data_IF_792185275939
#
_entry.id   IF_792185275939
#
_cell.length_a   1.000
_cell.length_b   1.000
_cell.length_c   1.000
_cell.angle_alpha   90.00
_cell.angle_beta   90.00
_cell.angle_gamma   90.00
#
_symmetry.space_group_name_H-M   'P 1'
#
loop_
_entity.id
_entity.type
_entity.pdbx_description
1 polymer ?
#
# COMPACT_ATOMS: atom_id res chain seq x y z
N UNK A 1 60.27 37.79 7.50
CA UNK A 1 58.57 37.61 8.80
C UNK A 1 57.36 37.10 7.55
N UNK A 2 57.53 36.29 7.40
CA UNK A 2 56.41 35.23 7.39
C UNK A 2 54.93 35.40 6.47
N UNK A 3 54.41 34.86 5.86
CA UNK A 3 54.56 33.58 5.20
C UNK A 3 53.12 33.37 3.98
N UNK A 4 54.00 32.22 3.02
CA UNK A 4 53.33 31.83 1.77
C UNK A 4 51.53 31.54 2.23
N UNK A 5 51.24 31.72 1.11
CA UNK A 5 50.03 31.11 0.80
C UNK A 5 50.37 30.50 -0.94
N UNK A 6 50.27 29.20 -1.35
CA UNK A 6 50.31 28.30 -2.35
C UNK A 6 49.36 27.37 -2.72
N UNK A 7 48.43 28.11 -3.67
CA UNK A 7 47.70 26.82 -4.36
C UNK A 7 46.33 26.03 -3.75
N UNK A 8 45.19 26.35 -3.61
CA UNK A 8 44.14 25.52 -4.17
C UNK A 8 43.12 25.87 -5.40
N UNK A 9 43.13 24.78 -6.28
CA UNK A 9 43.05 25.23 -7.42
C UNK A 9 41.46 24.04 -6.99
N UNK A 10 40.38 24.88 -7.50
CA UNK A 10 39.03 25.27 -7.37
C UNK A 10 38.75 24.30 -8.89
N UNK A 11 38.13 23.17 -9.06
CA UNK A 11 37.82 22.14 -9.53
C UNK A 11 36.31 22.44 -10.08
N UNK A 12 36.55 23.56 -11.10
CA UNK A 12 34.48 24.26 -11.63
C UNK A 12 34.58 22.78 -12.22
N UNK A 13 33.56 21.80 -11.63
CA UNK A 13 32.79 20.72 -12.59
C UNK A 13 31.92 21.50 -12.79
N UNK A 14 31.79 21.60 -14.21
CA UNK A 14 30.21 22.13 -15.00
C UNK A 14 29.31 20.21 -14.70
N UNK A 15 28.21 21.11 -13.69
CA UNK A 15 27.09 20.57 -13.65
C UNK A 15 26.44 20.49 -14.63
N UNK A 16 26.71 19.78 -16.10
CA UNK A 16 25.56 19.63 -16.89
C UNK A 16 24.48 19.87 -16.10
N UNK A 17 23.09 20.28 -16.10
CA UNK A 17 22.06 19.88 -15.72
C UNK A 17 21.55 19.38 -16.72
N UNK A 18 21.48 17.94 -15.98
CA UNK A 18 20.57 16.79 -16.55
C UNK A 18 19.04 17.13 -16.03
N UNK A 19 18.14 17.88 -17.19
CA UNK A 19 16.93 17.58 -17.22
C UNK A 19 16.38 16.44 -17.02
N UNK A 20 16.29 16.21 -16.05
CA UNK A 20 15.57 15.06 -15.36
C UNK A 20 13.98 15.58 -15.27
N UNK A 21 13.26 15.07 -16.50
CA UNK A 21 11.64 15.55 -16.38
C UNK A 21 11.05 14.95 -15.46
N UNK A 22 11.17 15.50 -14.08
CA UNK A 22 9.80 15.15 -13.15
C UNK A 22 8.71 13.74 -13.81
N UNK A 23 8.41 13.21 -14.37
CA UNK A 23 7.28 12.90 -14.78
C UNK A 23 6.38 13.02 -13.58
N UNK A 24 4.96 13.64 -13.61
CA UNK A 24 3.86 14.05 -12.63
C UNK A 24 3.69 12.11 -12.36
N UNK A 25 3.05 11.61 -11.65
CA UNK A 25 3.24 10.51 -11.06
C UNK A 25 1.64 10.03 -11.80
N UNK A 26 1.54 9.35 -13.08
CA UNK A 26 0.64 8.73 -14.11
C UNK A 26 -0.65 7.87 -13.14
N UNK A 27 -1.78 8.32 -13.28
CA UNK A 27 -2.79 8.01 -13.11
C UNK A 27 -3.30 6.65 -14.08
N UNK A 28 -3.49 5.18 -13.62
CA UNK A 28 -4.14 4.62 -14.75
C UNK A 28 -5.50 4.81 -15.43
N UNK A 29 -5.18 4.41 -16.68
CA UNK A 29 -6.27 4.56 -18.14
C UNK A 29 -6.73 3.35 -17.47
N UNK A 30 -8.04 3.30 -18.53
CA UNK A 30 -9.21 2.20 -18.39
C UNK A 30 -9.04 1.74 -19.96
N UNK A 31 -9.01 0.30 -20.07
CA UNK A 31 -9.34 -0.37 -21.37
C UNK A 31 -11.06 -0.67 -21.40
N UNK A 32 -11.30 -0.76 -22.31
CA UNK A 32 -13.15 -1.33 -22.60
C UNK A 32 -13.07 -2.14 -24.22
N UNK A 33 -13.86 -2.91 -23.75
CA UNK A 33 -13.97 -4.03 -25.10
C UNK A 33 -15.05 -3.73 -25.69
N UNK A 34 -15.71 -3.90 -26.74
CA UNK A 34 -16.69 -3.97 -27.12
C UNK A 34 -17.05 -4.83 -28.60
N UNK A 35 -18.13 -5.90 -28.55
CA UNK A 35 -18.25 -6.84 -29.57
C UNK A 35 -19.74 -6.13 -30.43
N UNK A 36 -19.47 -6.11 -31.53
CA UNK A 36 -20.08 -5.14 -32.59
C UNK A 36 -20.71 -6.63 -33.52
N UNK A 37 -22.07 -7.47 -33.10
CA UNK A 37 -22.62 -8.53 -33.96
C UNK A 37 -22.66 -7.89 -35.44
N UNK A 38 -22.13 -8.89 -36.29
CA UNK A 38 -21.53 -8.69 -37.63
C UNK A 38 -22.90 -8.90 -38.41
N UNK A 39 -22.85 -8.29 -39.52
CA UNK A 39 -24.37 -8.28 -40.47
C UNK A 39 -23.37 -9.64 -41.62
N UNK A 40 -22.50 -10.21 -41.41
CA UNK A 40 -21.97 -10.96 -42.37
C UNK A 40 -21.79 -12.61 -41.81
N UNK A 41 -22.09 -13.77 -42.48
CA UNK A 41 -22.46 -15.03 -42.07
C UNK A 41 -21.20 -15.82 -41.73
N UNK A 42 -20.12 -15.12 -41.54
CA UNK A 42 -19.01 -15.96 -41.48
C UNK A 42 -18.52 -16.49 -40.05
N UNK A 43 -19.47 -17.08 -39.24
CA UNK A 43 -19.54 -17.70 -38.26
C UNK A 43 -19.04 -16.81 -37.16
N UNK A 44 -19.14 -15.26 -37.73
CA UNK A 44 -19.54 -13.90 -36.52
C UNK A 44 -20.59 -13.88 -36.00
N UNK A 45 -20.49 -13.06 -34.85
CA UNK A 45 -21.84 -13.14 -33.91
C UNK A 45 -23.02 -13.03 -34.99
N UNK A 46 -23.52 -13.87 -35.37
CA UNK A 46 -24.99 -12.72 -36.20
C UNK A 46 -26.33 -13.09 -35.33
N UNK A 47 -26.46 -13.66 -34.29
CA UNK A 47 -27.27 -13.23 -33.01
C UNK A 47 -26.85 -13.30 -32.02
N UNK A 48 -28.09 -12.52 -30.93
CA UNK A 48 -27.83 -12.02 -29.35
C UNK A 48 -26.88 -12.67 -28.70
N UNK A 49 -25.53 -12.59 -28.02
CA UNK A 49 -25.42 -13.31 -26.85
C UNK A 49 -26.46 -13.86 -25.83
N UNK A 50 -26.57 -14.77 -25.10
CA UNK A 50 -27.36 -14.83 -24.15
C UNK A 50 -27.47 -13.87 -23.31
N UNK A 51 -28.56 -13.89 -22.34
CA UNK A 51 -28.35 -13.28 -21.36
C UNK A 51 -27.49 -13.75 -20.06
N UNK A 52 -26.80 -12.54 -19.48
CA UNK A 52 -25.58 -12.88 -18.43
C UNK A 52 -24.43 -13.44 -19.29
N UNK A 53 -23.76 -13.68 -20.66
CA UNK A 53 -22.18 -13.47 -21.16
C UNK A 53 -21.69 -12.57 -20.50
N UNK A 54 -20.45 -13.06 -20.34
CA UNK A 54 -19.34 -12.44 -19.69
C UNK A 54 -17.99 -12.56 -20.38
N UNK A 55 -17.07 -11.98 -19.88
CA UNK A 55 -15.69 -12.47 -21.06
C UNK A 55 -14.67 -12.84 -19.69
N UNK A 56 -13.86 -13.53 -21.08
CA UNK A 56 -12.28 -13.83 -19.94
C UNK A 56 -11.34 -12.86 -21.39
N UNK A 57 -10.48 -12.41 -20.44
CA UNK A 57 -9.39 -12.01 -21.02
C UNK A 57 -8.23 -11.67 -20.59
N UNK A 58 -6.96 -12.61 -21.43
CA UNK A 58 -5.55 -12.59 -21.00
C UNK A 58 -5.11 -10.92 -21.78
N UNK A 59 -3.99 -10.64 -21.11
CA UNK A 59 -3.74 -8.65 -21.60
C UNK A 59 -2.18 -9.12 -20.92
N UNK A 60 -1.18 -8.52 -21.77
CA UNK A 60 0.40 -9.42 -21.78
C UNK A 60 1.18 -7.86 -21.82
N UNK A 61 1.88 -6.96 -21.50
CA UNK A 61 2.67 -5.91 -21.53
C UNK A 61 3.62 -6.05 -22.64
N UNK A 62 3.79 -5.16 -23.61
CA UNK A 62 5.17 -5.06 -25.19
C UNK A 62 5.98 -6.50 -24.95
N UNK A 63 6.48 -5.54 -24.07
CA UNK A 63 8.04 -6.42 -23.43
C UNK A 63 8.23 -8.22 -22.93
N UNK A 64 6.64 -8.61 -23.12
CA UNK A 64 6.29 -10.12 -22.38
C UNK A 64 6.29 -10.11 -20.91
N UNK A 65 5.71 -9.50 -20.29
CA UNK A 65 5.04 -9.92 -19.24
C UNK A 65 3.80 -10.16 -18.73
N UNK A 66 2.56 -10.95 -18.41
CA UNK A 66 1.53 -11.03 -18.44
C UNK A 66 1.12 -9.79 -17.15
N UNK A 67 -0.16 -9.33 -17.31
CA UNK A 67 -0.86 -8.48 -16.74
C UNK A 67 -2.12 -8.91 -16.27
N UNK A 68 -3.09 -9.21 -16.97
CA UNK A 68 -4.12 -10.19 -16.87
C UNK A 68 -4.10 -11.29 -17.29
N UNK A 69 -4.33 -12.37 -16.51
CA UNK A 69 -4.64 -13.84 -17.04
C UNK A 69 -5.95 -14.66 -17.23
N UNK A 70 -7.05 -14.48 -18.04
CA UNK A 70 -8.12 -14.86 -18.14
C UNK A 70 -8.90 -14.32 -17.11
N UNK A 71 -8.81 -12.41 -16.69
CA UNK A 71 -9.75 -12.10 -16.03
C UNK A 71 -11.29 -11.95 -16.50
N UNK A 72 -12.05 -12.52 -15.35
CA UNK A 72 -13.47 -12.50 -15.76
C UNK A 72 -13.78 -10.60 -16.08
N UNK A 73 -14.59 -10.76 -16.72
CA UNK A 73 -15.45 -9.40 -16.87
C UNK A 73 -16.36 -9.53 -17.65
N UNK A 74 -17.06 -8.85 -16.89
CA UNK A 74 -18.68 -8.39 -17.23
C UNK A 74 -18.84 -7.54 -18.63
N UNK A 75 -19.86 -8.31 -19.31
CA UNK A 75 -20.70 -7.63 -20.14
C UNK A 75 -21.91 -7.01 -20.70
N UNK A 76 -22.16 -5.56 -20.82
CA UNK A 76 -23.44 -4.97 -20.67
C UNK A 76 -23.71 -4.57 -22.36
N UNK A 77 -24.86 -4.95 -22.28
CA UNK A 77 -25.86 -4.57 -24.03
C UNK A 77 -25.96 -3.52 -23.99
N UNK A 78 -25.77 -2.74 -25.15
CA UNK A 78 -25.92 -1.07 -24.86
C UNK A 78 -26.29 -1.07 -26.95
N UNK A 79 -27.52 -0.97 -26.95
CA UNK A 79 -28.29 -1.01 -28.36
C UNK A 79 -28.15 -2.22 -29.17
N UNK A 80 -27.42 -2.58 -30.05
CA UNK A 80 -26.94 -4.02 -30.92
C UNK A 80 -25.50 -3.88 -30.32
N UNK A 81 -24.89 -3.39 -30.03
CA UNK A 81 -23.19 -3.67 -29.53
C UNK A 81 -23.18 -4.42 -27.28
N UNK A 82 -22.35 -5.09 -27.32
CA UNK A 82 -22.26 -5.74 -26.29
C UNK A 82 -20.79 -4.53 -25.94
N UNK A 83 -20.56 -4.27 -24.24
CA UNK A 83 -19.83 -3.69 -24.07
C UNK A 83 -19.04 -4.06 -22.56
N UNK A 84 -17.76 -4.04 -22.53
CA UNK A 84 -17.13 -4.14 -21.18
C UNK A 84 -17.38 -3.56 -20.30
N UNK A 85 -17.83 -4.24 -19.22
CA UNK A 85 -17.04 -2.95 -17.89
C UNK A 85 -15.38 -2.40 -17.87
N UNK A 86 -15.12 -1.46 -17.49
CA UNK A 86 -13.69 -0.78 -18.01
C UNK A 86 -12.65 -1.58 -16.78
N UNK A 87 -11.26 -1.66 -17.48
CA UNK A 87 -10.69 -2.42 -16.89
C UNK A 87 -9.57 -1.82 -16.54
N UNK A 88 -9.28 -1.52 -15.68
CA UNK A 88 -7.90 -0.51 -15.19
C UNK A 88 -6.42 -1.21 -15.81
N UNK A 89 -5.71 -0.05 -16.23
CA UNK A 89 -4.54 -0.82 -16.50
C UNK A 89 -3.27 0.78 -16.14
N UNK A 90 -2.42 0.62 -15.77
CA UNK A 90 -0.82 1.78 -15.89
C UNK A 90 -1.32 2.20 -17.70
N UNK A 91 -0.63 3.36 -17.51
CA UNK A 91 -0.34 3.70 -19.08
C UNK A 91 0.83 3.36 -19.77
N UNK A 92 0.52 2.51 -20.57
CA UNK A 92 1.63 1.90 -21.36
C UNK A 92 1.31 1.25 -22.95
N UNK A 93 2.42 0.13 -23.31
CA UNK A 93 1.76 -0.65 -24.44
C UNK A 93 1.45 -2.37 -24.38
N UNK A 94 0.61 -2.33 -24.52
CA UNK A 94 -0.32 -4.12 -24.21
C UNK A 94 -0.46 -4.98 -25.19
N UNK A 95 -0.43 -6.31 -25.35
CA UNK A 95 -1.28 -6.63 -26.43
C UNK A 95 -2.24 -7.75 -25.86
N UNK A 96 -3.31 -7.97 -26.44
CA UNK A 96 -4.66 -8.76 -26.06
C UNK A 96 -4.38 -10.20 -26.37
N UNK A 97 -4.26 -11.05 -25.70
CA UNK A 97 -3.45 -12.29 -26.35
C UNK A 97 -4.89 -13.96 -25.92
N UNK A 98 -5.90 -13.05 -25.11
CA UNK A 98 -7.15 -14.18 -24.98
C UNK A 98 -8.41 -13.11 -25.12
N UNK A 99 -8.92 -13.73 -25.66
CA UNK A 99 -10.66 -12.95 -25.60
C UNK A 99 -11.75 -14.26 -26.06
N UNK A 100 -12.24 -14.44 -24.89
CA UNK A 100 -13.23 -15.87 -24.61
C UNK A 100 -14.88 -15.11 -24.48
N UNK A 101 -15.49 -15.33 -25.14
CA UNK A 101 -17.13 -14.77 -24.62
C UNK A 101 -17.49 -16.32 -24.07
N UNK A 102 -18.04 -15.99 -23.02
CA UNK A 102 -18.78 -17.46 -22.21
C UNK A 102 -20.28 -17.40 -22.13
N UNK A 103 -21.05 -18.03 -21.73
CA UNK A 103 -22.07 -18.25 -20.97
C UNK A 103 -22.34 -18.61 -19.39
N UNK A 104 -23.53 -18.55 -19.14
CA UNK A 104 -23.53 -18.34 -17.58
C UNK A 104 -23.27 -19.56 -16.63
N UNK A 105 -22.71 -20.72 -17.48
CA UNK A 105 -22.39 -22.03 -17.13
C UNK A 105 -20.52 -21.99 -17.17
N UNK A 106 -19.72 -20.63 -17.50
CA UNK A 106 -18.42 -20.59 -18.29
C UNK A 106 -18.38 -21.37 -19.11
N UNK A 107 -19.49 -21.63 -20.31
CA UNK A 107 -18.72 -22.29 -21.67
C UNK A 107 -18.54 -21.38 -22.30
N UNK A 108 -17.28 -21.29 -22.77
CA UNK A 108 -17.08 -20.21 -24.13
C UNK A 108 -18.02 -20.99 -25.74
N UNK A 109 -18.43 -19.73 -25.68
CA UNK A 109 -19.72 -19.92 -26.72
C UNK A 109 -19.06 -19.35 -27.89
N UNK A 110 -18.05 -17.97 -27.74
CA UNK A 110 -17.40 -17.49 -28.75
C UNK A 110 -15.69 -17.22 -28.33
N UNK A 111 -15.33 -17.28 -29.26
CA UNK A 111 -13.37 -16.48 -29.33
C UNK A 111 -12.78 -16.05 -30.38
N UNK A 112 -12.45 -15.18 -29.65
CA UNK A 112 -11.03 -14.22 -31.15
C UNK A 112 -9.91 -15.22 -31.46
N UNK A 113 -9.77 -15.85 -32.71
CA UNK A 113 -8.65 -16.54 -33.05
C UNK A 113 -7.32 -15.82 -33.00
N UNK A 114 -6.67 -16.66 -32.50
CA UNK A 114 -5.17 -16.10 -32.77
C UNK A 114 -4.32 -16.63 -34.25
N UNK A 115 -3.07 -15.11 -34.27
CA UNK A 115 -3.02 -14.90 -35.80
C UNK A 115 -2.03 -16.68 -36.10
N UNK A 116 -2.00 -16.85 -37.48
CA UNK A 116 -2.04 -17.84 -37.88
C UNK A 116 -2.67 -19.24 -37.81
N UNK A 117 -3.67 -19.30 -36.87
CA UNK A 117 -4.47 -19.91 -36.68
C UNK A 117 -5.69 -20.55 -37.59
N UNK A 118 -6.35 -21.72 -37.86
CA UNK A 118 -7.41 -22.45 -39.24
C UNK A 118 -8.67 -21.23 -39.10
N UNK A 119 -8.91 -20.33 -38.27
CA UNK A 119 -9.82 -19.48 -38.02
C UNK A 119 -9.77 -18.12 -38.24
N UNK A 120 -8.51 -17.57 -38.01
CA UNK A 120 -7.72 -16.52 -38.24
C UNK A 120 -8.21 -15.65 -39.36
N UNK A 121 -8.39 -16.15 -40.13
CA UNK A 121 -8.57 -15.19 -41.15
C UNK A 121 -10.88 -15.03 -41.42
N UNK A 122 -10.98 -15.10 -39.87
CA UNK A 122 -12.60 -15.46 -40.01
C UNK A 122 -12.62 -14.06 -39.52
N UNK A 123 -11.62 -13.46 -38.73
CA UNK A 123 -11.58 -12.02 -38.07
C UNK A 123 -10.66 -10.77 -38.70
N UNK A 124 -11.10 -9.72 -38.92
CA UNK A 124 -10.30 -8.56 -39.69
C UNK A 124 -8.98 -8.66 -38.72
N UNK A 125 -9.11 -8.38 -37.52
CA UNK A 125 -7.79 -8.10 -36.26
C UNK A 125 -7.35 -9.53 -35.42
N UNK A 126 -7.08 -10.83 -36.01
CA UNK A 126 -6.88 -11.79 -34.81
C UNK A 126 -5.65 -11.27 -33.92
N UNK A 127 -5.52 -12.40 -32.47
CA UNK A 127 -4.58 -11.97 -31.47
C UNK A 127 -3.39 -12.56 -32.24
N UNK A 128 -2.06 -11.56 -31.66
CA UNK A 128 -2.67 -10.70 -30.74
C UNK A 128 -2.76 -9.37 -30.44
N UNK A 129 -3.69 -8.81 -30.04
CA UNK A 129 -4.31 -7.07 -30.55
C UNK A 129 -3.36 -6.06 -29.96
N UNK A 130 -2.75 -5.45 -30.23
CA UNK A 130 -1.91 -4.41 -29.36
C UNK A 130 -3.06 -3.30 -29.31
N UNK A 131 -2.55 -2.38 -28.40
CA UNK A 131 -3.33 -1.43 -27.86
C UNK A 131 -2.06 -0.64 -26.80
N UNK A 132 -2.83 1.20 -27.01
CA UNK A 132 -1.76 1.42 -25.99
C UNK A 132 -2.91 2.38 -25.04
N UNK A 133 -2.78 2.44 -23.76
CA UNK A 133 -3.59 2.93 -22.11
C UNK A 133 -2.99 4.41 -22.06
N UNK A 134 -3.77 5.72 -21.91
CA UNK A 134 -3.10 6.78 -21.62
C UNK A 134 -3.43 7.10 -20.34
N UNK A 135 -2.98 7.71 -19.75
CA UNK A 135 -3.22 8.61 -18.29
C UNK A 135 -4.89 9.19 -18.44
N UNK A 136 -5.58 8.53 -17.06
CA UNK A 136 -7.15 9.10 -16.51
C UNK A 136 -7.58 8.95 -18.32
N UNK A 137 -7.46 7.92 -19.53
CA UNK A 137 -8.02 8.21 -20.66
C UNK A 137 -9.22 7.02 -20.29
N UNK A 138 -9.84 6.79 -21.61
CA UNK A 138 -10.61 5.32 -21.52
C UNK A 138 -9.98 4.42 -22.83
N UNK A 139 -9.35 4.02 -22.88
CA UNK A 139 -9.25 2.98 -24.51
C UNK A 139 -10.39 2.18 -25.08
N UNK A 140 -11.02 2.16 -25.93
CA UNK A 140 -11.59 1.73 -26.14
C UNK A 140 -11.45 0.61 -27.51
N UNK A 141 -11.47 -0.95 -27.63
CA UNK A 141 -11.01 -2.08 -28.28
C UNK A 141 -12.52 -2.54 -28.82
N UNK A 142 -12.53 -2.59 -30.43
CA UNK A 142 -14.26 -3.48 -30.76
C UNK A 142 -12.84 -4.84 -31.37
N UNK A 143 -13.54 -5.81 -30.84
CA UNK A 143 -13.07 -6.89 -30.83
C UNK A 143 -13.78 -7.88 -31.80
N UNK A 144 -13.59 -8.90 -32.44
CA UNK A 144 -14.13 -9.82 -33.59
C UNK A 144 -13.95 -11.04 -33.12
N UNK A 145 -15.12 -11.99 -32.98
CA UNK A 145 -15.15 -12.87 -31.91
C UNK A 145 -15.91 -14.05 -33.27
N UNK A 146 -15.45 -15.24 -33.15
CA UNK A 146 -16.31 -16.32 -33.86
C UNK A 146 -16.72 -17.83 -32.86
N UNK A 147 -17.88 -18.01 -33.61
CA UNK A 147 -18.42 -19.26 -32.94
C UNK A 147 -17.38 -20.37 -32.77
N UNK A 148 -17.44 -20.77 -31.12
CA UNK A 148 -16.95 -22.16 -30.93
C UNK A 148 -17.68 -23.18 -31.45
N UNK A 149 -18.77 -23.07 -31.77
CA UNK A 149 -19.35 -24.71 -31.90
C UNK A 149 -19.45 -25.69 -32.27
N UNK A 150 -19.14 -25.72 -33.63
CA UNK A 150 -18.43 -26.21 -34.60
C UNK A 150 -17.06 -26.57 -34.82
N UNK A 151 -15.81 -25.82 -33.55
CA UNK A 151 -14.45 -26.19 -34.22
C UNK A 151 -13.81 -26.39 -32.87
N UNK A 152 -12.83 -26.74 -32.69
CA UNK A 152 -12.31 -27.04 -31.76
C UNK A 152 -11.39 -26.10 -30.75
N UNK A 153 -10.68 -26.28 -30.05
CA UNK A 153 -9.90 -24.71 -29.44
C UNK A 153 -8.59 -24.56 -30.00
N UNK A 154 -7.96 -26.21 -30.98
CA UNK A 154 -7.32 -25.99 -31.55
C UNK A 154 -6.79 -25.20 -33.09
N UNK A 155 -8.30 -24.98 -33.31
CA UNK A 155 -8.41 -24.49 -34.42
C UNK A 155 -8.51 -22.81 -34.13
N UNK A 156 -8.89 -22.19 -33.77
CA UNK A 156 -8.45 -20.50 -33.06
C UNK A 156 -7.29 -20.58 -32.58
N UNK A 157 -6.10 -20.99 -32.11
CA UNK A 157 -4.86 -21.32 -31.56
C UNK A 157 -5.01 -21.58 -30.17
N UNK A 158 -5.55 -22.24 -29.05
CA UNK A 158 -5.89 -22.16 -27.94
C UNK A 158 -5.86 -24.04 -27.92
N UNK A 159 -5.06 -24.16 -26.79
CA UNK A 159 -5.13 -25.82 -26.80
C UNK A 159 -5.89 -26.13 -26.04
N UNK A 160 -6.80 -25.33 -25.01
CA UNK A 160 -8.46 -26.03 -24.48
C UNK A 160 -8.81 -24.62 -24.29
N UNK A 161 -9.89 -24.93 -24.36
CA UNK A 161 -11.50 -23.96 -24.26
C UNK A 161 -12.25 -24.19 -22.68
N UNK A 162 -11.88 -25.09 -22.14
CA UNK A 162 -11.67 -25.00 -20.97
C UNK A 162 -11.05 -23.13 -20.28
N UNK A 163 -11.60 -22.93 -20.05
CA UNK A 163 -11.22 -21.64 -18.97
C UNK A 163 -11.18 -22.22 -17.64
N UNK A 164 -10.25 -22.95 -17.44
CA UNK A 164 -9.94 -23.26 -16.39
C UNK A 164 -10.39 -22.51 -15.43
N UNK A 165 -11.39 -22.42 -14.83
CA UNK A 165 -11.43 -23.40 -13.28
C UNK A 165 -10.50 -24.47 -13.10
N UNK A 166 -9.20 -24.04 -12.76
CA UNK A 166 -8.67 -25.05 -11.90
C UNK A 166 -9.85 -25.07 -11.18
N UNK A 167 -9.66 -26.54 -10.97
CA UNK A 167 -10.37 -26.20 -9.61
C UNK A 167 -9.43 -26.00 -8.12
N UNK A 168 -9.07 -24.62 -7.93
CA UNK A 168 -7.98 -23.97 -7.22
C UNK A 168 -8.94 -24.64 -6.01
N UNK A 169 -8.38 -25.44 -4.74
CA UNK A 169 -8.78 -25.62 -3.97
C UNK A 169 -9.04 -24.53 -3.10
N UNK A 170 -10.64 -24.07 -2.83
CA UNK A 170 -10.63 -22.66 -2.10
C UNK A 170 -11.34 -23.19 -0.54
N UNK A 171 -11.08 -22.13 0.19
CA UNK A 171 -12.27 -22.05 1.51
C UNK A 171 -12.12 -20.37 1.46
N UNK A 172 -13.15 -20.23 2.73
CA UNK A 172 -13.34 -19.35 2.77
C UNK A 172 -12.40 -18.72 4.01
N UNK A 173 -12.12 -17.36 3.77
CA UNK A 173 -11.30 -16.93 5.08
C UNK A 173 -12.25 -15.50 5.77
N UNK A 174 -11.98 -15.55 7.01
CA UNK A 174 -13.16 -14.66 7.92
C UNK A 174 -12.01 -13.95 8.63
N UNK A 175 -11.40 -12.42 8.62
CA UNK A 175 -10.48 -11.76 9.20
C UNK A 175 -11.20 -10.88 10.60
N UNK A 176 -11.13 -10.99 11.93
CA UNK A 176 -11.67 -10.28 12.96
C UNK A 176 -10.61 -9.24 13.27
N UNK A 177 -11.11 -8.30 13.91
CA UNK A 177 -10.41 -7.36 14.43
C UNK A 177 -11.14 -7.00 16.08
N UNK A 178 -10.38 -7.37 17.41
CA UNK A 178 -11.00 -7.02 18.17
C UNK A 178 -11.85 -5.04 18.69
N UNK A 179 -12.90 -4.96 19.26
CA UNK A 179 -13.36 -4.08 19.46
C UNK A 179 -13.62 -3.80 21.05
N UNK A 180 -14.13 -3.03 21.47
CA UNK A 180 -14.33 -2.45 22.97
C UNK A 180 -15.50 -3.83 23.49
N UNK A 181 -16.66 -3.89 22.31
CA UNK A 181 -17.68 -4.95 22.80
C UNK A 181 -17.84 -6.40 22.26
N UNK A 182 -16.30 -6.60 22.05
CA UNK A 182 -16.66 -7.72 20.81
C UNK A 182 -15.63 -8.07 19.74
N UNK A 183 -16.02 -8.48 18.12
CA UNK A 183 -15.07 -8.34 17.37
C UNK A 183 -15.76 -7.79 15.93
N UNK A 184 -15.28 -7.46 15.01
CA UNK A 184 -16.20 -7.27 13.49
C UNK A 184 -15.02 -7.50 12.97
N UNK A 185 -15.34 -8.02 11.64
CA UNK A 185 -14.96 -7.91 9.99
C UNK A 185 -13.35 -6.95 10.03
N UNK A 186 -12.66 -7.11 9.45
CA UNK A 186 -11.38 -6.23 9.24
C UNK A 186 -11.16 -6.48 7.72
N UNK A 187 -10.45 -5.79 6.74
CA UNK A 187 -9.98 -6.05 5.86
C UNK A 187 -8.19 -6.45 6.01
N UNK A 188 -7.82 -7.16 5.30
CA UNK A 188 -6.75 -7.33 5.34
C UNK A 188 -5.66 -7.68 4.06
N UNK A 189 -4.45 -7.79 4.28
CA UNK A 189 -3.35 -8.19 3.06
C UNK A 189 -3.22 -9.90 3.66
N UNK A 190 -3.44 -10.81 2.45
CA UNK A 190 -3.45 -12.56 2.54
C UNK A 190 -2.33 -12.95 1.88
N UNK A 191 -1.78 -13.74 2.23
CA UNK A 191 -0.62 -14.61 1.38
C UNK A 191 -1.13 -16.21 1.89
N UNK A 192 -0.57 -16.98 0.78
CA UNK A 192 -0.05 -18.15 1.00
C UNK A 192 0.95 -18.48 0.67
N UNK A 193 2.06 -19.21 1.10
CA UNK A 193 3.48 -19.37 0.98
C UNK A 193 3.41 -20.82 1.04
N UNK A 194 3.98 -21.73 -0.11
CA UNK A 194 4.44 -23.09 -0.14
C UNK A 194 6.21 -23.04 0.03
N UNK A 195 6.43 -23.23 1.59
CA UNK A 195 7.85 -22.99 1.81
C UNK A 195 8.49 -21.42 1.46
N UNK A 196 8.96 -21.23 0.83
CA UNK A 196 9.53 -19.49 0.67
C UNK A 196 8.73 -19.04 -0.34
N UNK A 197 8.26 -19.81 -1.14
CA UNK A 197 7.64 -19.02 -2.43
C UNK A 197 5.98 -18.66 -1.79
N UNK A 198 5.44 -17.24 -2.16
CA UNK A 198 4.04 -16.52 -1.98
C UNK A 198 3.86 -17.08 -3.31
N UNK A 199 2.56 -18.09 -3.26
CA UNK A 199 2.03 -18.46 -4.29
C UNK A 199 0.43 -17.69 -4.96
N UNK A 200 -0.04 -16.93 -3.27
CA UNK A 200 -1.27 -16.26 -3.49
C UNK A 200 -1.32 -15.12 -2.57
N UNK A 201 -1.45 -14.14 -3.00
CA UNK A 201 -1.46 -12.55 -2.60
C UNK A 201 -2.82 -12.14 -2.96
N UNK A 202 -3.28 -11.55 -2.38
CA UNK A 202 -4.97 -10.93 -2.06
C UNK A 202 -5.06 -9.91 -1.06
N UNK A 203 -5.64 -8.62 -1.19
CA UNK A 203 -5.81 -7.78 -0.27
C UNK A 203 -7.74 -8.16 -0.02
N UNK A 204 -8.11 -8.65 1.09
CA UNK A 204 -9.35 -9.10 1.48
C UNK A 204 -10.46 -7.78 2.00
N UNK A 205 -11.92 -7.96 1.61
CA UNK A 205 -12.47 -6.94 2.30
C UNK A 205 -12.97 -6.85 3.42
N UNK A 206 -13.82 -6.21 4.68
CA UNK A 206 -14.26 -6.88 5.99
C UNK A 206 -15.18 -7.69 5.43
N UNK A 207 -15.18 -9.02 4.79
CA UNK A 207 -16.31 -9.65 5.08
C UNK A 207 -15.46 -11.54 4.92
N UNK A 208 -16.48 -12.45 5.02
CA UNK A 208 -16.14 -13.77 4.23
C UNK A 208 -15.35 -13.59 2.91
N UNK A 209 -14.10 -13.92 2.35
CA UNK A 209 -13.99 -14.17 1.00
C UNK A 209 -13.33 -15.21 0.91
N UNK A 210 -13.49 -15.74 -0.35
CA UNK A 210 -12.59 -17.14 -1.18
C UNK A 210 -11.10 -16.55 -0.85
N UNK A 211 -10.84 -17.61 -0.31
CA UNK A 211 -9.12 -17.97 -0.63
C UNK A 211 -9.17 -18.71 -2.28
N UNK A 212 -8.76 -18.34 -2.96
CA UNK A 212 -8.64 -19.37 -4.02
C UNK A 212 -7.19 -19.39 -4.73
N UNK A 213 -6.73 -20.66 -4.94
CA UNK A 213 -5.00 -21.08 -5.15
C UNK A 213 -4.76 -22.44 -5.53
N UNK A 214 -4.23 -22.74 -6.52
CA UNK A 214 -3.81 -24.15 -7.14
C UNK A 214 -3.10 -24.91 -6.05
N UNK A 215 -3.58 -25.52 -5.17
CA UNK A 215 -2.91 -26.37 -3.73
C UNK A 215 -3.63 -27.57 -3.77
N UNK A 216 -2.77 -28.39 -3.59
CA UNK A 216 -2.80 -29.70 -3.33
C UNK A 216 -2.92 -29.76 -1.77
N UNK A 217 -3.90 -30.91 -2.13
CA UNK A 217 -4.56 -30.89 -0.37
C UNK A 217 -4.10 -32.03 0.48
N UNK A 218 -2.63 -32.43 0.28
CA UNK A 218 -1.49 -33.29 1.06
C UNK A 218 -0.41 -32.13 1.52
N UNK A 219 0.12 -31.12 0.29
CA UNK A 219 0.94 -30.63 1.01
C UNK A 219 0.57 -29.88 2.13
N UNK A 220 1.63 -29.02 2.90
CA UNK A 220 2.18 -27.67 3.71
C UNK A 220 1.34 -27.17 3.46
N UNK A 221 1.35 -25.57 3.73
CA UNK A 221 1.52 -24.28 3.07
C UNK A 221 1.21 -23.40 4.55
N UNK A 222 1.90 -22.05 4.41
CA UNK A 222 1.26 -20.91 5.01
C UNK A 222 0.88 -19.88 5.18
N UNK A 223 -0.61 -19.87 5.80
CA UNK A 223 -1.22 -18.55 6.15
C UNK A 223 -0.73 -17.44 6.59
N UNK A 224 -0.38 -16.43 5.60
CA UNK A 224 0.32 -15.18 6.21
C UNK A 224 -1.07 -14.01 6.42
N UNK A 225 -1.59 -13.70 7.58
CA UNK A 225 -2.44 -12.52 7.28
C UNK A 225 -1.45 -10.92 7.95
N UNK A 226 -1.82 -9.98 7.20
CA UNK A 226 -0.93 -8.52 7.32
C UNK A 226 -2.39 -7.53 7.64
N UNK A 227 -2.40 -6.63 8.77
CA UNK A 227 -2.71 -5.61 8.69
C UNK A 227 -1.91 -4.52 9.65
N UNK A 228 -2.63 -3.46 9.41
CA UNK A 228 -1.82 -2.43 9.97
C UNK A 228 -2.51 -2.36 12.06
N UNK A 229 -1.53 -2.42 12.18
CA UNK A 229 -2.32 -2.00 13.71
C UNK A 229 -2.37 -3.69 14.52
N UNK A 230 -2.19 -4.62 13.97
CA UNK A 230 -2.20 -5.94 14.31
C UNK A 230 -0.76 -6.89 14.15
N UNK A 231 -0.36 -7.44 14.85
CA UNK A 231 0.38 -8.77 15.16
C UNK A 231 0.19 -9.53 13.56
N UNK A 232 1.66 -9.80 13.23
CA UNK A 232 1.40 -10.66 12.28
C UNK A 232 0.97 -11.97 12.39
N UNK A 233 0.10 -12.27 11.76
CA UNK A 233 -0.46 -13.49 11.53
C UNK A 233 -0.06 -14.92 11.22
N UNK A 234 0.15 -15.92 11.44
CA UNK A 234 1.15 -16.97 10.53
C UNK A 234 0.40 -18.24 11.63
N UNK A 235 0.19 -19.20 10.00
CA UNK A 235 -0.67 -20.76 10.74
C UNK A 235 -0.11 -21.19 9.77
N UNK A 236 0.42 -22.96 9.80
CA UNK A 236 1.06 -23.62 8.88
C UNK A 236 -0.43 -24.77 9.26
N UNK A 237 -1.05 -25.16 7.97
CA UNK A 237 -1.70 -26.52 7.45
C UNK A 237 -1.45 -27.07 6.95
N UNK A 238 -2.24 -28.25 6.87
CA UNK A 238 -2.11 -29.25 5.26
C UNK A 238 -4.02 -28.65 4.98
N UNK A 239 -3.33 -28.77 3.59
CA UNK A 239 -4.64 -27.97 2.82
C UNK A 239 -5.68 -29.05 2.96
N UNK A 240 -6.39 -30.33 3.20
CA UNK A 240 -6.78 -31.01 2.88
C UNK A 240 -7.67 -30.99 4.16
N UNK A 241 -6.77 -31.10 5.35
CA UNK A 241 -6.92 -31.33 6.29
C UNK A 241 -7.78 -30.33 6.97
N UNK A 242 -7.36 -28.95 6.00
CA UNK A 242 -8.35 -27.67 6.70
C UNK A 242 -9.82 -27.64 6.44
N UNK A 243 -9.63 -27.87 4.78
CA UNK A 243 -10.91 -27.93 4.49
C UNK A 243 -12.14 -28.49 5.22
N UNK A 244 -11.39 -30.22 5.35
CA UNK A 244 -11.91 -31.14 6.52
C UNK A 244 -12.63 -30.44 7.36
N UNK A 245 -11.80 -30.20 8.33
CA UNK A 245 -12.26 -28.64 9.82
C UNK A 245 -13.09 -28.09 9.52
N UNK A 246 -13.18 -27.37 8.33
CA UNK A 246 -13.90 -26.13 8.47
C UNK A 246 -15.73 -26.39 7.78
N UNK A 247 -15.93 -27.56 7.30
CA UNK A 247 -17.23 -28.28 7.51
C UNK A 247 -17.92 -27.33 6.62
N UNK A 248 -17.60 -26.24 5.37
CA UNK A 248 -18.21 -25.46 4.57
C UNK A 248 -18.05 -24.21 5.35
N UNK A 249 -17.78 -23.96 6.79
CA UNK A 249 -17.79 -22.69 7.66
C UNK A 249 -16.39 -21.92 6.74
N UNK A 250 -16.27 -21.06 7.12
CA UNK A 250 -14.77 -19.73 7.15
C UNK A 250 -13.90 -19.94 8.12
N UNK A 251 -12.38 -20.38 7.33
CA UNK A 251 -11.68 -20.26 8.54
C UNK A 251 -11.24 -19.22 9.12
N UNK A 252 -11.22 -18.86 10.50
CA UNK A 252 -10.94 -17.56 11.11
C UNK A 252 -10.18 -17.14 11.98
N UNK A 253 -9.55 -16.38 11.44
CA UNK A 253 -8.38 -15.10 12.52
C UNK A 253 -8.84 -14.60 12.89
N UNK A 254 -7.86 -14.08 13.98
CA UNK A 254 -8.18 -13.11 15.00
C UNK A 254 -7.19 -12.27 15.53
N UNK A 255 -7.28 -11.35 15.11
CA UNK A 255 -6.47 -10.31 15.31
C UNK A 255 -6.24 -9.79 16.29
N UNK A 256 -4.58 -10.09 16.94
CA UNK A 256 -3.97 -9.29 17.99
C UNK A 256 -3.36 -8.04 17.84
N UNK A 257 -3.76 -6.92 18.93
CA UNK A 257 -3.45 -5.32 18.47
C UNK A 257 -1.91 -5.38 18.64
N UNK A 258 -1.48 -4.90 17.96
CA UNK A 258 0.17 -4.58 18.21
C UNK A 258 0.71 -3.18 17.31
N UNK A 259 2.19 -2.57 17.79
CA UNK A 259 2.89 -1.80 17.04
C UNK A 259 3.23 -1.83 16.22
N UNK A 260 2.75 -1.52 14.63
CA UNK A 260 3.45 -1.83 13.44
C UNK A 260 3.94 -0.87 12.52
N UNK A 261 5.26 -1.38 12.08
CA UNK A 261 5.45 -0.46 11.00
C UNK A 261 6.51 -1.49 10.20
N UNK A 262 6.94 -0.95 8.51
CA UNK A 262 7.76 -1.31 7.66
C UNK A 262 8.47 -0.73 7.18
N UNK A 263 9.89 -1.31 7.12
CA UNK A 263 11.25 -1.25 7.25
C UNK A 263 11.55 -1.87 5.78
N UNK A 264 12.58 -0.93 4.91
CA UNK A 264 13.45 -1.23 3.84
C UNK A 264 15.19 -1.53 3.90
N UNK A 265 15.18 -1.58 5.28
CA UNK A 265 16.44 -1.05 5.71
C UNK A 265 17.36 -2.81 6.06
N UNK A 266 18.82 -3.04 5.59
CA UNK A 266 19.67 -4.21 6.08
C UNK A 266 19.44 -3.96 7.90
N UNK A 267 20.11 -3.14 8.57
CA UNK A 267 19.79 -3.05 9.89
C UNK A 267 18.93 -2.16 10.46
N UNK A 268 18.54 -2.46 11.54
CA UNK A 268 17.46 -1.31 12.05
C UNK A 268 17.48 -1.69 13.39
N UNK A 269 17.48 -0.11 14.09
CA UNK A 269 17.40 -0.11 15.03
C UNK A 269 15.61 1.17 15.42
N UNK A 270 15.00 1.21 17.12
CA UNK A 270 14.20 1.72 17.29
C UNK A 270 14.52 1.56 18.75
N UNK A 271 13.90 2.78 19.38
CA UNK A 271 13.47 2.48 20.88
C UNK A 271 12.14 2.81 21.47
N UNK A 272 12.47 2.11 22.05
CA UNK A 272 10.82 1.94 23.32
C UNK A 272 11.25 2.75 24.72
N UNK A 273 10.35 2.85 25.28
CA UNK A 273 10.49 3.45 26.66
C UNK A 273 9.09 3.36 26.79
N UNK A 274 8.99 3.01 28.56
CA UNK A 274 7.49 3.32 28.93
C UNK A 274 7.41 1.75 29.94
N UNK A 275 6.71 1.83 31.15
CA UNK A 275 6.67 0.92 31.78
C UNK A 275 6.08 -0.45 31.54
N UNK A 276 6.67 -1.26 30.50
CA UNK A 276 6.43 -2.59 30.01
C UNK A 276 6.78 -3.75 30.72
N UNK A 277 5.86 -4.88 30.35
CA UNK A 277 5.97 -6.26 31.30
C UNK A 277 7.18 -6.71 29.81
N UNK A 278 6.47 -7.36 28.97
CA UNK A 278 6.79 -8.18 28.00
C UNK A 278 6.27 -7.98 26.83
N UNK A 279 6.92 -7.93 25.60
CA UNK A 279 6.75 -7.42 24.43
C UNK A 279 7.28 -8.40 23.52
N UNK A 280 6.49 -8.88 22.64
CA UNK A 280 6.93 -10.09 21.11
C UNK A 280 7.30 -9.11 19.77
N UNK A 281 8.66 -8.87 19.50
CA UNK A 281 8.43 -8.53 18.68
C UNK A 281 8.57 -9.57 17.45
N UNK A 282 8.06 -9.54 16.28
CA UNK A 282 8.06 -10.32 14.91
C UNK A 282 8.85 -9.64 14.06
N UNK A 283 9.90 -9.69 13.92
CA UNK A 283 10.80 -9.25 12.70
C UNK A 283 10.08 -8.72 11.04
N UNK A 284 9.00 -9.81 10.73
CA UNK A 284 8.81 -9.89 9.50
C UNK A 284 9.22 -10.95 8.21
N UNK A 285 11.24 -11.64 9.09
CA UNK A 285 11.57 -12.68 8.08
C UNK A 285 11.97 -13.57 8.85
N UNK A 286 10.41 -13.83 10.07
CA UNK A 286 11.26 -15.26 10.44
C UNK A 286 11.31 -15.41 11.68
N UNK A 287 12.27 -14.16 12.00
CA UNK A 287 13.00 -14.25 13.09
C UNK A 287 11.85 -13.09 14.46
N UNK A 288 12.04 -13.87 15.87
CA UNK A 288 11.50 -13.03 16.44
C UNK A 288 12.06 -12.67 17.95
N UNK A 289 12.25 -11.86 18.68
CA UNK A 289 12.36 -11.37 20.05
C UNK A 289 11.66 -10.88 20.93
N UNK A 290 11.58 -10.86 22.29
CA UNK A 290 11.31 -10.67 23.01
C UNK A 290 11.76 -9.60 23.91
N UNK A 291 11.39 -8.53 24.27
CA UNK A 291 11.93 -7.63 25.16
C UNK A 291 10.93 -7.60 26.67
N UNK A 292 11.54 -7.13 27.18
CA UNK A 292 10.91 -7.44 28.80
C UNK A 292 11.76 -6.08 30.09
N UNK A 293 11.10 -5.34 30.43
CA UNK A 293 11.38 -4.48 31.55
C UNK A 293 11.66 -5.39 32.78
N UNK A 294 13.73 -5.10 32.96
CA UNK A 294 14.33 -4.37 33.31
C UNK A 294 15.56 -3.37 32.57
N UNK A 295 15.65 -1.82 32.55
CA UNK A 295 16.40 -1.34 31.96
C UNK A 295 17.55 -1.85 31.93
N UNK A 296 18.25 -2.62 30.81
CA UNK A 296 19.47 -2.30 30.38
C UNK A 296 20.36 -2.83 28.76
N UNK A 297 19.60 -3.23 28.72
CA UNK A 297 19.74 -4.45 27.09
C UNK A 297 19.34 -3.39 25.78
N UNK A 298 20.11 -2.31 25.58
CA UNK A 298 20.14 -2.02 24.64
C UNK A 298 18.72 -1.71 23.82
N UNK A 299 19.00 -1.00 23.00
CA UNK A 299 17.66 -0.46 21.04
C UNK A 299 17.30 -1.73 20.83
N UNK A 300 16.01 -2.02 20.48
CA UNK A 300 15.88 -3.32 19.41
C UNK A 300 16.61 -2.86 18.40
N UNK A 301 17.31 -3.95 18.11
CA UNK A 301 18.42 -4.26 16.91
C UNK A 301 18.04 -5.31 16.10
N UNK A 302 17.93 -5.65 14.57
CA UNK A 302 18.45 -6.37 14.04
C UNK A 302 19.02 -6.18 12.94
N UNK A 303 19.35 -7.70 11.76
CA UNK A 303 20.05 -7.60 10.77
C UNK A 303 19.36 -8.40 9.76
N UNK A 304 18.47 -7.65 8.92
CA UNK A 304 18.28 -8.76 7.38
C UNK A 304 19.10 -9.38 6.64
N UNK A 305 19.20 -10.35 6.35
CA UNK A 305 19.90 -11.37 5.11
C UNK A 305 20.19 -10.11 3.96
N UNK A 306 18.65 -9.42 3.26
CA UNK A 306 18.30 -8.88 2.23
C UNK A 306 17.94 -7.56 2.43
N UNK A 307 17.80 -6.87 1.47
CA UNK A 307 17.33 -5.30 1.57
C UNK A 307 15.64 -5.41 0.82
N UNK A 308 14.86 -6.41 1.30
CA UNK A 308 13.55 -6.06 1.20
C UNK A 308 12.99 -6.03 2.42
N UNK A 309 11.63 -5.08 1.69
CA UNK A 309 10.95 -4.77 2.34
C UNK A 309 10.65 -5.42 3.72
N UNK A 310 10.55 -5.10 4.98
CA UNK A 310 9.79 -5.99 6.29
C UNK A 310 8.51 -5.82 6.61
N UNK A 311 7.68 -6.13 7.27
CA UNK A 311 6.70 -5.92 8.20
C UNK A 311 6.47 -6.04 9.57
N UNK A 312 6.75 -5.50 10.59
CA UNK A 312 7.54 -5.32 12.05
C UNK A 312 6.08 -5.12 12.50
N UNK A 313 6.04 -6.54 13.23
CA UNK A 313 4.48 -6.36 14.60
C UNK A 313 5.35 -6.33 15.80
N UNK A 314 4.92 -5.74 16.99
CA UNK A 314 4.99 -5.44 18.00
C UNK A 314 4.11 -5.54 18.98
N UNK A 315 3.75 -6.63 19.76
CA UNK A 315 2.68 -7.48 20.46
C UNK A 315 2.58 -7.56 21.79
N UNK A 316 1.50 -7.53 22.85
CA UNK A 316 1.96 -7.53 24.42
C UNK A 316 0.70 -7.17 24.81
N UNK A 317 0.44 -7.37 26.30
CA UNK A 317 -0.40 -6.46 26.96
C UNK A 317 -0.15 -5.35 27.46
N UNK A 318 0.64 -4.72 27.56
CA UNK A 318 1.23 -3.77 27.97
C UNK A 318 1.45 -2.19 26.69
N UNK A 319 1.14 -3.02 25.50
CA UNK A 319 1.20 -1.67 24.45
C UNK A 319 0.97 -0.39 24.93
N UNK A 320 -0.31 -0.23 25.59
CA UNK A 320 -0.75 1.33 25.96
C UNK A 320 0.18 1.62 27.06
N UNK A 321 1.39 0.77 27.65
CA UNK A 321 1.96 1.68 28.52
C UNK A 321 3.46 2.14 27.84
N UNK A 322 3.63 1.69 26.91
CA UNK A 322 4.80 2.51 26.02
C UNK A 322 4.14 4.41 25.94
N UNK A 323 5.40 5.04 26.53
CA UNK A 323 5.37 5.64 26.57
C UNK A 323 6.50 6.94 25.35
N UNK A 324 7.42 6.22 25.17
CA UNK A 324 8.45 7.19 24.20
C UNK A 324 8.26 5.80 23.07
N UNK A 325 8.63 6.06 21.66
CA UNK A 325 8.96 5.77 20.50
C UNK A 325 9.86 6.55 19.73
N UNK A 326 11.18 6.13 19.43
CA UNK A 326 11.95 7.12 18.49
C UNK A 326 12.96 6.33 17.55
N UNK A 327 12.90 6.79 16.23
CA UNK A 327 13.35 6.10 15.38
C UNK A 327 14.20 7.25 14.98
N UNK A 328 15.54 6.81 15.20
CA UNK A 328 16.77 7.71 14.89
C UNK A 328 18.00 7.23 13.81
N UNK A 329 18.34 7.84 13.27
CA UNK A 329 19.39 8.02 11.70
C UNK A 329 19.13 6.94 10.87
N UNK A 330 19.15 6.51 9.74
CA UNK A 330 18.46 5.69 8.87
C UNK A 330 18.06 4.61 9.29
N UNK A 331 19.01 4.07 10.25
CA UNK A 331 18.30 2.74 11.28
C UNK A 331 16.76 2.48 11.60
N UNK A 332 16.23 3.48 11.87
CA UNK A 332 15.14 3.87 12.16
C UNK A 332 13.83 3.92 10.58
N UNK A 333 14.27 3.66 9.75
CA UNK A 333 13.97 4.34 8.62
C UNK A 333 12.66 3.09 8.44
N UNK A 334 11.30 3.98 7.88
CA UNK A 334 10.26 3.28 7.77
C UNK A 334 9.22 4.06 7.06
N UNK A 335 8.28 3.15 5.72
CA UNK A 335 7.50 3.51 5.09
C UNK A 335 6.07 3.39 5.08
N UNK A 336 6.03 2.88 6.40
CA UNK A 336 4.68 2.35 7.27
C UNK A 336 4.84 2.41 8.42
N UNK A 337 4.14 3.12 9.46
CA UNK A 337 3.56 2.50 10.92
C UNK A 337 2.37 3.33 11.45
N UNK A 338 2.04 2.16 12.72
CA UNK A 338 1.23 2.39 13.21
C UNK A 338 0.58 2.74 14.39
N UNK A 339 0.71 3.67 14.91
CA UNK A 339 0.56 4.26 16.91
C UNK A 339 -0.80 3.29 17.14
N UNK A 340 -1.77 3.25 16.22
CA UNK A 340 -3.02 2.71 17.39
C UNK A 340 -3.26 2.61 18.53
N UNK A 341 -2.66 1.56 19.07
CA UNK A 341 -3.24 0.99 20.01
C UNK A 341 -1.94 1.03 21.37
N UNK A 342 -1.06 2.48 20.95
CA UNK A 342 -0.19 3.07 21.86
C UNK A 342 -0.73 4.12 22.07
N UNK A 343 -1.77 3.72 23.51
CA UNK A 343 -2.62 5.29 24.27
C UNK A 343 -1.88 5.95 25.26
N UNK A 344 -1.09 5.36 25.70
CA UNK A 344 -0.02 5.84 26.48
C UNK A 344 1.34 6.77 26.12
N UNK A 345 1.36 6.71 24.45
CA UNK A 345 2.76 7.08 23.86
C UNK A 345 2.58 8.82 24.23
N UNK A 346 3.84 9.89 24.94
CA UNK A 346 3.80 10.66 25.18
C UNK A 346 4.76 11.28 24.41
N UNK A 347 5.73 10.66 24.23
CA UNK A 347 6.63 11.25 23.05
C UNK A 347 7.18 10.55 22.04
N UNK A 348 6.99 11.21 20.50
CA UNK A 348 7.45 10.43 19.42
C UNK A 348 8.38 11.71 18.59
N UNK A 349 9.47 10.52 18.48
CA UNK A 349 10.47 11.17 17.62
C UNK A 349 10.79 10.49 16.59
N UNK A 350 10.86 10.70 15.28
CA UNK A 350 11.12 10.62 14.07
C UNK A 350 13.14 11.60 13.53
N UNK A 351 14.45 11.02 13.55
CA UNK A 351 15.19 12.27 13.76
C UNK A 351 15.90 11.52 12.58
N UNK A 352 16.86 12.33 11.20
CA UNK A 352 17.39 11.80 10.19
C UNK A 352 17.34 10.11 9.60
N UNK A 353 15.42 9.88 9.94
CA UNK A 353 14.96 8.93 9.32
C UNK A 353 13.44 8.80 8.38
N UNK A 354 13.91 8.14 7.38
CA UNK A 354 12.77 8.07 6.83
C UNK A 354 11.65 7.32 7.21
N UNK A 355 10.34 8.29 6.98
CA UNK A 355 8.81 8.36 7.48
C UNK A 355 8.03 8.26 6.37
N UNK A 356 6.55 7.25 6.62
CA UNK A 356 5.40 7.89 6.17
C UNK A 356 5.48 9.28 5.72
N UNK A 357 4.71 9.76 4.88
CA UNK A 357 4.63 10.80 4.12
C UNK A 357 3.57 12.08 5.11
N UNK A 358 2.70 10.54 5.98
CA UNK A 358 1.97 11.36 7.05
C UNK A 358 1.90 10.02 8.02
N UNK A 359 1.80 10.46 9.72
CA UNK A 359 1.20 9.58 10.73
C UNK A 359 0.27 10.36 11.54
N UNK A 360 -0.65 8.92 11.86
CA UNK A 360 -1.99 9.24 12.64
C UNK A 360 -1.75 8.98 14.17
N UNK A 361 -1.81 10.26 14.66
CA UNK A 361 -1.83 10.26 16.22
C UNK A 361 -3.35 10.48 16.55
N UNK A 362 -4.31 10.08 16.03
CA UNK A 362 -5.60 10.69 16.37
C UNK A 362 -5.96 9.62 18.05
N UNK A 363 -4.78 8.21 17.85
CA UNK A 363 -5.34 7.04 18.63
C UNK A 363 -4.31 7.38 19.73
N UNK A 364 -3.33 8.53 19.89
CA UNK A 364 -2.31 9.00 21.13
C UNK A 364 -2.37 10.20 22.03
N UNK A 365 -3.89 10.16 22.59
CA UNK A 365 -4.15 11.29 23.70
C UNK A 365 -3.40 11.98 24.78
N UNK A 366 -2.10 10.86 25.19
CA UNK A 366 -1.27 11.34 26.41
C UNK A 366 -0.50 12.30 25.43
N UNK A 367 -0.04 12.35 24.01
CA UNK A 367 0.96 12.93 23.16
C UNK A 367 1.08 14.18 23.60
N UNK A 368 2.56 14.08 24.25
CA UNK A 368 2.94 15.75 24.57
C UNK A 368 4.24 16.39 23.88
N UNK A 369 4.85 15.55 23.10
CA UNK A 369 6.00 15.83 22.49
C UNK A 369 5.87 15.05 21.29
N UNK A 370 6.36 15.89 19.71
CA UNK A 370 6.87 15.65 18.74
C UNK A 370 8.24 15.88 18.35
N UNK A 371 9.22 15.23 17.75
CA UNK A 371 10.20 15.78 17.19
C UNK A 371 10.50 14.75 16.05
N UNK A 372 10.13 15.54 15.19
CA UNK A 372 10.39 15.45 13.41
C UNK A 372 11.31 15.69 12.26
N UNK A 373 12.63 15.44 12.12
CA UNK A 373 14.11 15.92 11.90
C UNK A 373 14.34 15.51 10.88
N UNK A 374 14.58 15.80 9.31
CA UNK A 374 15.21 15.69 8.51
C UNK A 374 14.30 14.18 8.02
N UNK A 375 12.80 14.07 7.66
CA UNK A 375 12.05 13.21 7.39
C UNK A 375 11.65 13.35 6.54
N UNK A 376 10.82 12.40 5.87
CA UNK A 376 9.72 12.69 4.91
C UNK A 376 8.49 13.10 5.44
N UNK A 377 7.72 13.40 6.25
CA UNK A 377 6.66 13.82 6.64
C UNK A 377 6.35 15.03 5.89
N UNK A 378 5.27 15.47 5.93
CA UNK A 378 4.78 16.43 4.91
C UNK A 378 3.74 17.19 5.53
N UNK A 379 2.51 16.62 6.18
CA UNK A 379 1.72 17.20 7.06
C UNK A 379 1.46 16.51 8.31
N UNK A 380 1.11 16.98 9.60
CA UNK A 380 0.73 16.46 10.43
C UNK A 380 -0.56 17.10 10.86
N UNK A 381 -1.74 16.42 11.33
CA UNK A 381 -2.99 16.49 12.25
C UNK A 381 -2.73 16.03 13.81
N UNK A 382 -3.01 17.29 14.40
CA UNK A 382 -2.52 17.45 15.93
C UNK A 382 -4.17 17.39 16.65
N UNK A 383 -5.22 17.42 15.68
CA UNK A 383 -6.36 17.76 16.54
C UNK A 383 -7.29 16.56 17.35
N UNK A 384 -6.61 15.50 17.44
CA UNK A 384 -6.78 14.68 18.97
C UNK A 384 -6.10 14.40 19.58
N UNK A 385 -5.21 15.60 19.95
CA UNK A 385 -3.96 15.57 20.43
C UNK A 385 -3.61 16.44 21.48
N UNK A 386 -4.62 16.55 22.78
CA UNK A 386 -5.18 18.15 23.54
C UNK A 386 -3.58 18.21 24.24
N UNK A 387 -2.39 17.56 24.73
CA UNK A 387 -2.01 17.95 25.27
C UNK A 387 -0.56 17.98 24.88
N UNK A 388 -0.48 18.04 23.85
CA UNK A 388 0.81 18.19 22.92
C UNK A 388 1.55 19.78 22.71
N UNK A 389 2.80 20.28 23.27
CA UNK A 389 3.24 21.50 23.86
C UNK A 389 4.49 21.50 23.75
N UNK A 390 5.31 20.46 22.93
CA UNK A 390 6.78 20.30 22.33
C UNK A 390 6.70 19.90 20.73
N UNK A 391 6.82 21.02 19.70
CA UNK A 391 6.78 20.20 18.59
C UNK A 391 7.90 20.84 18.03
N UNK A 392 8.69 19.86 17.19
CA UNK A 392 9.84 20.04 16.29
C UNK A 392 9.72 19.94 15.30
N UNK A 393 9.45 20.53 13.94
CA UNK A 393 9.43 20.08 12.79
C UNK A 393 10.91 21.10 11.61
N UNK A 394 11.73 20.09 11.85
CA UNK A 394 12.93 20.75 11.20
C UNK A 394 13.81 19.93 10.23
N UNK A 395 14.06 20.86 8.73
CA UNK A 395 14.52 20.22 7.84
C UNK A 395 13.90 18.83 7.05
N UNK A 396 12.16 19.83 7.38
CA UNK A 396 10.86 19.00 6.14
C UNK A 396 10.82 19.90 5.48
N UNK A 397 11.46 20.31 4.25
CA UNK A 397 11.35 20.98 3.28
C UNK A 397 10.12 20.71 2.99
N UNK A 398 9.40 20.03 2.51
CA UNK A 398 8.22 19.56 1.79
C UNK A 398 6.69 19.58 2.90
N UNK A 399 7.23 19.95 3.93
CA UNK A 399 5.96 19.83 5.10
C UNK A 399 5.22 21.30 4.81
N UNK A 400 3.90 21.01 4.66
CA UNK A 400 2.67 21.97 3.82
C UNK A 400 2.45 23.34 4.73
N UNK A 401 2.41 24.07 4.04
CA UNK A 401 1.44 25.24 4.42
C UNK A 401 0.57 25.28 5.39
N UNK A 402 -0.18 24.43 4.63
CA UNK A 402 -1.77 24.38 5.37
C UNK A 402 -0.86 23.68 6.19
N UNK A 403 -0.56 22.57 6.78
CA UNK A 403 -0.79 21.46 7.89
C UNK A 403 0.04 22.69 9.01
N UNK A 404 1.29 23.66 8.59
CA UNK A 404 1.51 24.03 9.67
C UNK A 404 1.00 25.32 10.01
N UNK A 405 0.16 25.85 9.16
CA UNK A 405 -1.00 26.73 10.25
C UNK A 405 -1.32 26.53 11.31
N UNK A 406 -1.88 24.81 10.42
CA UNK A 406 -3.13 23.86 11.48
C UNK A 406 -2.16 23.80 12.79
N UNK A 407 -1.32 23.08 12.92
CA UNK A 407 -0.50 22.69 13.86
C UNK A 407 -0.52 24.02 14.86
N UNK A 408 0.05 25.09 14.33
CA UNK A 408 0.33 26.42 15.35
C UNK A 408 -1.00 26.58 15.99
N UNK A 409 -1.95 27.36 15.04
CA UNK A 409 -3.38 27.26 15.75
C UNK A 409 -4.09 25.89 16.50
N UNK A 410 -3.35 25.15 16.85
CA UNK A 410 -3.89 24.01 17.39
C UNK A 410 -2.90 24.39 18.58
N UNK A 411 -1.80 24.56 18.69
CA UNK A 411 -0.86 24.73 19.71
C UNK A 411 -1.29 25.80 20.27
N UNK A 412 -1.52 26.91 19.96
CA UNK A 412 -2.30 28.23 20.28
C UNK A 412 -3.47 28.10 21.42
N UNK A 413 -4.45 27.06 20.71
CA UNK A 413 -5.54 27.09 21.16
C UNK A 413 -5.90 26.41 22.83
N UNK A 414 -5.34 25.42 22.16
CA UNK A 414 -4.98 24.83 23.47
C UNK A 414 -4.23 25.13 24.49
N UNK A 415 -2.84 26.01 24.31
CA UNK A 415 -2.07 26.75 25.74
C UNK A 415 -3.33 27.39 25.77
N UNK A 416 -4.28 28.38 25.05
CA UNK A 416 -5.25 29.26 25.80
C UNK A 416 -6.57 28.31 26.63
N UNK A 417 -6.60 27.73 25.91
CA UNK A 417 -8.16 26.38 26.91
C UNK A 417 -7.53 25.55 28.26
N UNK A 418 -6.18 25.24 28.40
CA UNK A 418 -5.73 24.95 28.41
C UNK A 418 -5.04 25.25 29.97
N UNK A 419 -4.27 26.05 29.29
CA UNK A 419 -3.34 27.19 30.35
C UNK A 419 -2.22 26.67 29.77
N UNK A 420 -1.59 25.89 29.26
CA UNK A 420 -0.61 25.41 28.60
C UNK A 420 0.81 26.58 28.82
N UNK A 421 1.93 26.36 29.84
CA UNK A 421 2.80 27.53 29.34
C UNK A 421 3.74 26.61 29.01
N UNK A 422 5.08 27.26 28.99
CA UNK A 422 6.85 26.74 28.77
C UNK A 422 6.18 25.50 27.58
N UNK A 423 5.54 25.98 26.48
CA UNK A 423 5.94 25.07 25.64
C UNK A 423 6.98 25.35 24.89
N UNK A 424 7.21 24.32 23.86
CA UNK A 424 8.01 24.60 22.44
C UNK A 424 7.78 24.26 21.30
N UNK A 425 7.93 25.43 20.16
CA UNK A 425 8.08 25.40 18.60
C UNK A 425 8.67 25.56 17.99
N UNK A 426 9.57 24.64 17.22
CA UNK A 426 10.59 24.53 16.18
C UNK A 426 10.48 23.94 15.25
N UNK A 427 10.22 25.48 14.28
CA UNK A 427 10.31 24.74 12.83
C UNK A 427 10.98 25.68 11.39
N UNK A 428 12.24 25.41 11.53
CA UNK A 428 13.50 26.07 10.68
C UNK A 428 13.47 25.09 9.25
N UNK A 429 13.84 25.52 8.20
CA UNK A 429 14.41 25.01 6.84
C UNK A 429 15.76 24.77 7.04
N UNK A 430 16.48 23.72 7.92
CA UNK A 430 17.45 23.28 8.33
C UNK A 430 17.92 21.88 6.27
N UNK A 431 18.92 21.87 6.09
CA UNK A 431 20.13 23.00 6.44
C UNK A 431 20.22 24.39 5.46
N UNK A 432 19.26 24.88 4.90
CA UNK A 432 18.93 25.61 3.67
C UNK A 432 19.23 26.81 4.84
N UNK A 433 18.38 27.18 6.02
CA UNK A 433 18.54 28.25 6.92
C UNK A 433 18.15 27.66 8.27
N UNK A 434 18.60 28.30 9.34
CA UNK A 434 18.04 28.38 11.02
C UNK A 434 17.30 29.41 11.31
N UNK A 435 16.89 30.39 10.36
CA UNK A 435 16.36 32.09 10.57
C UNK A 435 14.82 31.53 9.68
N UNK A 436 14.75 31.12 8.81
CA UNK A 436 13.29 30.74 8.30
C UNK A 436 12.55 29.31 8.43
N UNK A 437 11.35 29.77 8.76
CA UNK A 437 10.16 29.21 8.96
C UNK A 437 10.14 27.89 7.99
N UNK A 438 9.79 26.58 7.88
CA UNK A 438 9.65 25.77 6.72
C UNK A 438 8.31 26.56 6.41
N UNK A 439 8.08 26.53 5.07
CA UNK A 439 6.72 26.92 3.91
C UNK A 439 6.12 28.43 5.01
N UNK A 440 6.54 28.59 4.78
CA UNK A 440 6.31 30.55 5.51
C UNK A 440 5.03 30.57 6.14
N UNK A 441 4.93 30.56 7.29
CA UNK A 441 3.25 30.52 8.13
C UNK A 441 2.65 31.87 7.86
N UNK A 442 0.98 31.61 8.02
CA UNK A 442 0.45 32.34 7.72
C UNK A 442 0.63 33.92 8.54
N UNK A 443 -0.27 35.17 8.29
CA UNK A 443 -0.18 36.48 9.05
C UNK A 443 -0.97 36.16 10.41
N UNK A 444 -1.91 35.18 10.16
CA UNK A 444 -2.16 34.80 11.38
C UNK A 444 -1.66 33.87 12.29
N UNK A 445 -1.38 32.49 11.84
CA UNK A 445 -0.59 32.06 12.56
C UNK A 445 0.91 32.31 13.45
N UNK A 446 1.68 33.86 12.51
CA UNK A 446 2.34 34.39 13.24
C UNK A 446 1.86 35.24 14.59
N UNK A 447 0.63 35.81 13.68
CA UNK A 447 -0.11 36.66 15.18
C UNK A 447 0.07 35.31 16.35
N UNK A 448 -0.80 34.06 16.23
CA UNK A 448 -0.57 33.29 17.13
C UNK A 448 0.90 32.44 17.86
N UNK A 449 1.82 32.79 17.14
CA UNK A 449 2.84 32.44 17.87
C UNK A 449 3.63 33.32 18.50
N UNK A 450 3.33 35.01 18.30
CA UNK A 450 3.53 35.95 19.47
C UNK A 450 3.04 35.40 20.53
N UNK A 451 1.63 35.42 20.27
CA UNK A 451 1.01 35.49 21.65
C UNK A 451 1.57 34.20 22.78
N UNK A 452 1.60 33.04 21.81
CA UNK A 452 2.53 32.35 22.86
C UNK A 452 3.72 32.03 23.59
N UNK A 453 4.38 33.17 22.40
CA UNK A 453 5.96 33.62 23.30
C UNK A 453 5.51 34.38 24.37
N UNK A 454 4.79 35.78 24.05
CA UNK A 454 4.79 36.77 25.35
C UNK A 454 3.58 36.10 26.31
N UNK A 455 2.71 35.77 25.92
CA UNK A 455 1.97 35.30 26.99
C UNK A 455 2.24 33.99 27.82
N UNK A 456 1.88 33.13 27.18
CA UNK A 456 2.58 31.74 27.70
C UNK A 456 3.74 31.22 28.00
N UNK A 457 5.06 32.11 27.94
CA UNK A 457 6.20 31.60 27.65
C UNK A 457 6.76 30.50 27.10
N UNK A 458 6.28 30.65 25.83
CA UNK A 458 6.49 29.61 25.12
C UNK A 458 7.76 30.04 24.23
N UNK A 459 8.65 28.82 24.01
CA UNK A 459 9.99 28.57 23.05
C UNK A 459 9.91 28.68 22.01
N UNK A 460 10.09 29.49 20.81
CA UNK A 460 9.82 29.57 19.75
C UNK A 460 10.82 29.90 18.68
N UNK A 461 11.36 28.94 17.81
CA UNK A 461 11.90 29.29 16.52
C UNK A 461 11.61 28.33 15.21
N UNK A 462 12.18 29.75 14.32
CA UNK A 462 12.95 30.45 14.38
C UNK A 462 12.14 32.19 15.34
N UNK A 463 12.70 33.07 15.83
CA UNK A 463 12.63 34.09 16.73
C UNK A 463 12.14 34.89 15.78
N UNK A 464 12.56 34.81 14.60
CA UNK A 464 13.15 36.33 13.67
C UNK A 464 11.24 36.59 13.05
N UNK A 465 10.28 37.01 13.91
CA UNK A 465 8.66 36.99 12.57
C UNK A 465 8.09 38.23 13.97
#
# INVERSE_FOLDING_TARGET
MKTKYWLLYFILVAFVSGCSDEQQPTKPGNVRFTINPATDPRGRISASLPEGASLYVSIQEAGGGDVYTLEHVTLLKMGDAYISEPLSLPPGHYDLTDFLVVNVADEVIYATPKEGSDMAGWVDDPLPLAFGVNDNAITGLSVQVVSTSAYPPAAFGYLTFQVGIVPGTSFRLAVFKPTPTGFIFSPAQVYILDGADTIYRQHVSAAPEAILFDGDLTRTYTLVVIQASYKKYTETFILGDLLASLAGGPHTVWLEPAFTFRLTYHEVSFQLQGDIDTLYIDWGDGTQEIITQHASEGDPEHVYESRVSHFVSISGATLNKIERVAFVYDLGSTSEISLEYLTGLKDFVATFAHTPPTVDFSHNPALERIEVAVSDIVELDLSHNPKVREVSIFGNFDFSVPSLNAMIHHLYTTAVHYNHIHGAFVAHSFPVSMTTFIGPPSPEAMDELRILRDYYDWYIDPVNF
#
